data_IF_077546205452
#
_entry.id   IF_077546205452
#
_cell.length_a   1.000
_cell.length_b   1.000
_cell.length_c   1.000
_cell.angle_alpha   90.00
_cell.angle_beta   90.00
_cell.angle_gamma   90.00
#
_symmetry.space_group_name_H-M   'P 1'
#
loop_
_entity.id
_entity.type
_entity.pdbx_description
1 polymer ?
#
# COMPACT_ATOMS: atom_id res chain seq x y z
N UNK A 1 -2.65 9.05 20.46
CA UNK A 1 -3.28 9.66 18.89
C UNK A 1 -3.43 8.59 17.88
N UNK A 2 -3.75 9.11 16.41
CA UNK A 2 -4.42 8.33 15.57
C UNK A 2 -3.83 8.45 14.15
N UNK A 3 -3.57 7.97 13.29
CA UNK A 3 -2.67 7.90 11.93
C UNK A 3 -3.64 6.94 11.47
N UNK A 4 -4.80 7.38 9.67
CA UNK A 4 -5.30 6.74 9.41
C UNK A 4 -5.35 7.02 8.04
N UNK A 5 -5.36 5.74 7.06
CA UNK A 5 -4.58 5.75 5.89
C UNK A 5 -3.20 6.49 5.33
N UNK A 6 -3.08 6.29 4.07
CA UNK A 6 -1.77 6.90 3.69
C UNK A 6 -1.61 8.54 3.47
N UNK A 7 -0.67 9.21 4.05
CA UNK A 7 -0.34 10.11 3.83
C UNK A 7 0.20 10.79 2.55
N UNK A 8 -0.01 11.53 1.44
CA UNK A 8 0.63 11.80 0.39
C UNK A 8 2.04 12.06 0.03
N UNK A 9 2.71 11.77 -0.58
CA UNK A 9 4.08 11.63 -0.47
C UNK A 9 5.04 11.22 0.68
N UNK A 10 4.21 10.51 1.24
CA UNK A 10 5.36 10.02 2.78
C UNK A 10 5.65 8.43 2.32
N UNK A 11 6.73 7.83 2.45
CA UNK A 11 7.77 7.49 2.38
C UNK A 11 7.44 5.72 2.86
N UNK A 12 6.89 6.50 4.61
CA UNK A 12 6.47 5.27 5.61
C UNK A 12 5.03 4.95 5.66
N UNK A 13 4.23 5.79 4.86
CA UNK A 13 3.13 5.80 4.70
C UNK A 13 2.30 4.29 4.71
N UNK A 14 1.56 3.62 5.89
CA UNK A 14 0.71 2.75 5.50
C UNK A 14 -0.25 2.73 4.34
N UNK A 15 -1.16 1.41 3.74
CA UNK A 15 -1.66 1.12 2.97
C UNK A 15 -3.29 2.05 3.71
N UNK A 16 -4.31 2.62 2.53
CA UNK A 16 -5.07 3.41 3.05
C UNK A 16 -6.26 2.53 3.59
N UNK A 17 -6.11 1.45 3.66
CA UNK A 17 -7.04 0.49 4.42
C UNK A 17 -6.71 -0.03 6.07
N UNK A 18 -5.32 0.80 6.40
CA UNK A 18 -4.32 0.85 7.66
C UNK A 18 -4.93 1.95 8.69
N UNK A 19 -4.78 1.81 9.72
CA UNK A 19 -4.97 2.48 10.38
C UNK A 19 -4.07 2.69 11.88
N UNK A 20 -3.10 3.50 13.08
CA UNK A 20 -2.21 3.55 13.83
C UNK A 20 -3.06 3.86 15.01
N UNK A 21 -3.40 3.41 16.08
CA UNK A 21 -3.63 4.50 17.42
C UNK A 21 -2.76 3.97 18.69
N UNK A 22 -2.13 4.99 19.26
CA UNK A 22 -1.65 5.03 20.09
C UNK A 22 -2.35 5.40 21.43
N UNK A 23 -1.92 4.15 22.21
CA UNK A 23 -3.42 4.62 23.07
C UNK A 23 -2.21 4.12 24.20
N UNK A 24 -1.80 5.27 24.96
CA UNK A 24 -1.34 5.55 26.64
C UNK A 24 -2.16 5.12 27.61
N UNK A 25 -1.78 4.17 28.59
CA UNK A 25 -1.96 3.65 29.85
C UNK A 25 -1.50 3.78 30.80
N UNK A 26 -2.30 3.85 32.14
CA UNK A 26 -1.07 4.07 33.26
C UNK A 26 -2.07 2.36 33.70
N UNK A 27 -0.82 1.52 34.36
CA UNK A 27 -1.87 -0.19 35.70
C UNK A 27 -1.49 0.75 36.82
N UNK A 28 -2.40 0.41 37.32
CA UNK A 28 -2.95 1.16 38.74
C UNK A 28 -3.09 -0.32 39.71
N UNK A 29 -4.22 -1.33 39.38
CA UNK A 29 -4.24 -2.73 40.17
C UNK A 29 -3.87 -3.87 39.79
N UNK A 30 -3.92 -3.79 38.39
CA UNK A 30 -3.76 -4.76 37.30
C UNK A 30 -2.36 -5.25 36.49
N UNK A 31 -1.97 -6.37 36.95
CA UNK A 31 -0.78 -7.01 36.26
C UNK A 31 -1.04 -6.56 34.44
N UNK A 32 0.34 -6.62 33.68
CA UNK A 32 0.31 -5.80 32.56
C UNK A 32 -0.58 -7.30 31.61
N UNK A 33 -0.01 -8.78 31.63
CA UNK A 33 -1.15 -9.62 31.02
C UNK A 33 -2.31 -9.55 31.23
N UNK A 34 -2.59 -9.12 32.31
CA UNK A 34 -4.07 -9.46 32.74
C UNK A 34 -4.75 -8.18 31.74
N UNK A 35 -4.10 -7.39 31.93
CA UNK A 35 -5.02 -5.81 31.00
C UNK A 35 -5.44 -6.36 29.66
N UNK A 36 -3.64 -6.74 28.80
CA UNK A 36 -3.50 -7.23 27.81
C UNK A 36 -4.66 -8.13 27.29
N UNK A 37 -5.02 -8.99 27.72
CA UNK A 37 -5.87 -10.42 27.35
C UNK A 37 -7.27 -9.56 27.68
N UNK A 38 -7.60 -8.88 28.51
CA UNK A 38 -9.40 -8.01 28.70
C UNK A 38 -8.79 -7.17 27.21
N UNK A 39 -7.96 -6.18 26.71
CA UNK A 39 -7.82 -5.31 26.14
C UNK A 39 -8.20 -6.30 24.53
N UNK A 40 -7.74 -7.43 24.37
CA UNK A 40 -8.20 -8.15 23.33
C UNK A 40 -9.21 -8.56 23.22
N UNK A 41 -10.01 -9.36 23.90
CA UNK A 41 -11.31 -9.64 23.97
C UNK A 41 -12.10 -8.93 24.09
N UNK A 42 -11.95 -7.48 24.06
CA UNK A 42 -12.89 -6.41 23.76
C UNK A 42 -12.75 -6.37 22.32
N UNK A 43 -11.58 -5.84 21.70
CA UNK A 43 -11.28 -6.22 20.65
C UNK A 43 -11.48 -7.13 19.42
N UNK A 44 -11.45 -8.58 19.69
CA UNK A 44 -12.14 -9.53 19.22
C UNK A 44 -13.67 -9.46 18.85
N UNK A 45 -14.27 -8.19 19.35
CA UNK A 45 -15.40 -7.88 19.06
C UNK A 45 -15.33 -7.38 17.63
N UNK A 46 -14.52 -6.63 17.34
CA UNK A 46 -14.27 -6.00 15.79
C UNK A 46 -13.87 -6.55 14.72
N UNK A 47 -14.69 -7.00 14.07
CA UNK A 47 -14.85 -8.18 13.50
C UNK A 47 -14.45 -7.52 12.05
N UNK A 48 -14.19 -6.32 11.59
CA UNK A 48 -14.37 -5.62 9.95
C UNK A 48 -12.90 -5.24 10.44
N UNK A 49 -11.86 -5.51 10.64
CA UNK A 49 -10.66 -5.28 10.88
C UNK A 49 -9.64 -6.21 11.87
N UNK A 50 -8.55 -6.31 10.78
CA UNK A 50 -7.68 -7.56 11.53
C UNK A 50 -6.61 -6.14 12.51
N UNK A 51 -6.83 -6.63 13.65
CA UNK A 51 -6.31 -6.20 15.02
C UNK A 51 -4.99 -6.49 15.59
N UNK A 52 -3.79 -5.63 15.37
CA UNK A 52 -2.95 -6.23 16.04
C UNK A 52 -2.17 -5.61 17.36
N UNK A 53 -1.71 -5.82 18.28
CA UNK A 53 -1.58 -5.03 19.56
C UNK A 53 -0.07 -5.43 19.90
N UNK A 54 0.33 -3.89 20.24
CA UNK A 54 1.99 -4.09 20.38
C UNK A 54 2.71 -3.05 20.88
N UNK A 55 3.66 -3.07 21.03
CA UNK A 55 4.21 -1.61 22.22
C UNK A 55 5.28 -0.93 20.81
N UNK A 56 5.33 0.40 20.93
CA UNK A 56 5.76 1.26 20.37
C UNK A 56 7.77 0.77 19.40
N UNK A 57 8.25 0.44 20.81
CA UNK A 57 9.41 0.29 20.66
C UNK A 57 9.82 -1.80 20.07
N UNK A 58 8.86 -2.34 20.66
CA UNK A 58 8.74 -3.67 20.37
C UNK A 58 8.62 -3.84 18.87
N UNK A 59 7.27 -2.95 18.44
CA UNK A 59 6.91 -3.49 16.93
C UNK A 59 8.12 -2.83 15.83
N UNK A 60 8.91 -1.54 16.47
CA UNK A 60 10.47 -1.14 15.66
C UNK A 60 10.87 -2.31 15.47
N UNK A 61 11.50 -3.12 16.44
CA UNK A 61 12.66 -4.02 16.27
C UNK A 61 12.03 -5.28 15.46
N UNK A 62 11.01 -5.51 15.95
CA UNK A 62 10.20 -6.71 14.79
C UNK A 62 10.44 -6.40 13.68
N UNK A 63 9.87 -4.78 13.43
CA UNK A 63 9.98 -4.50 12.07
C UNK A 63 11.12 -4.50 11.11
N UNK A 64 12.20 -4.08 11.78
CA UNK A 64 13.65 -3.85 11.25
C UNK A 64 14.03 -5.54 11.64
N UNK A 65 13.89 -6.49 12.14
CA UNK A 65 14.21 -7.84 12.11
C UNK A 65 13.72 -8.92 10.52
N UNK A 66 11.87 -8.58 10.69
CA UNK A 66 11.40 -9.25 10.43
C UNK A 66 10.62 -8.68 9.05
N UNK A 67 10.58 -7.27 8.97
CA UNK A 67 9.62 -6.55 8.19
C UNK A 67 8.51 -6.77 8.39
N UNK A 68 7.48 -6.84 9.55
CA UNK A 68 6.28 -6.87 10.40
C UNK A 68 6.72 -6.29 11.22
N UNK A 69 5.32 -6.11 12.00
CA UNK A 69 5.01 -5.68 13.56
C UNK A 69 4.75 -6.59 14.34
N UNK A 70 5.10 -7.58 14.14
CA UNK A 70 5.39 -8.91 15.12
C UNK A 70 6.11 -9.74 15.20
N UNK A 71 6.20 -10.45 16.75
CA UNK A 71 6.68 -11.35 16.92
C UNK A 71 7.28 -12.75 15.58
N UNK A 72 6.68 -13.02 15.28
CA UNK A 72 6.24 -13.97 14.26
C UNK A 72 5.88 -13.40 13.27
N UNK A 73 7.18 -13.92 11.79
CA UNK A 73 6.39 -13.93 10.06
C UNK A 73 6.73 -14.91 9.89
N UNK A 74 5.38 -15.63 9.25
CA UNK A 74 5.14 -16.56 7.67
C UNK A 74 5.51 -16.04 6.83
N UNK A 75 7.05 -15.95 5.80
CA UNK A 75 6.29 -15.30 4.59
C UNK A 75 6.05 -16.47 3.38
N UNK A 76 5.24 -16.08 2.95
CA UNK A 76 4.82 -17.04 1.58
C UNK A 76 5.65 -16.27 0.03
N UNK A 77 6.55 -16.95 -0.60
CA UNK A 77 6.66 -16.42 -1.65
C UNK A 77 6.57 -16.86 -3.21
N UNK A 78 6.03 -15.95 -4.08
CA UNK A 78 5.71 -17.02 -5.09
C UNK A 78 5.36 -15.54 -6.75
N UNK A 79 5.01 -16.15 -7.10
CA UNK A 79 4.53 -15.10 -8.67
C UNK A 79 2.94 -14.73 -8.71
N UNK A 80 1.46 -15.93 -8.06
CA UNK A 80 0.77 -15.40 -8.49
C UNK A 80 -0.03 -14.84 -6.95
N UNK A 81 -0.01 -13.41 -6.82
CA UNK A 81 -0.81 -13.21 -5.39
C UNK A 81 -2.18 -13.69 -4.81
N UNK A 82 -3.05 -14.21 -5.69
CA UNK A 82 -4.32 -14.80 -5.32
C UNK A 82 -4.14 -16.37 -4.94
N UNK A 83 -3.22 -17.45 -5.53
CA UNK A 83 -3.15 -18.43 -5.24
C UNK A 83 -1.99 -18.33 -3.94
N UNK A 84 -1.09 -17.20 -3.72
CA UNK A 84 -0.04 -16.84 -2.21
C UNK A 84 -1.42 -16.51 -1.00
N UNK A 85 -2.21 -15.44 -1.18
CA UNK A 85 -3.12 -15.20 -0.54
C UNK A 85 -4.46 -16.39 -0.17
N UNK A 86 -4.82 -17.35 -0.75
CA UNK A 86 -5.72 -18.24 -0.56
C UNK A 86 -4.76 -19.27 0.46
N UNK A 87 -3.40 -19.61 0.13
CA UNK A 87 -2.74 -20.29 1.06
C UNK A 87 -2.62 -19.71 2.12
N UNK A 88 -2.39 -18.22 2.22
CA UNK A 88 -1.81 -17.66 3.41
C UNK A 88 -3.10 -17.82 4.77
N UNK A 89 -4.14 -17.60 3.87
CA UNK A 89 -5.64 -17.93 4.69
C UNK A 89 -5.73 -19.79 5.37
N UNK A 90 -5.09 -20.28 4.48
CA UNK A 90 -5.24 -21.82 4.73
C UNK A 90 -4.40 -22.00 5.94
N UNK A 91 -2.96 -21.23 6.15
CA UNK A 91 -1.93 -20.92 6.78
C UNK A 91 -2.71 -20.69 8.03
N UNK A 92 -2.92 -19.41 8.31
CA UNK A 92 -3.93 -18.48 9.12
C UNK A 92 -4.98 -19.77 10.17
N UNK A 93 -5.82 -20.22 9.01
CA UNK A 93 -6.50 -20.91 10.06
C UNK A 93 -6.19 -22.53 10.65
N UNK A 94 -4.70 -23.08 9.97
CA UNK A 94 -4.15 -24.06 10.71
C UNK A 94 -3.29 -23.85 11.98
N UNK A 95 -3.05 -22.94 12.18
CA UNK A 95 -2.27 -21.94 13.02
C UNK A 95 -2.99 -21.55 14.37
N UNK A 96 -4.66 -21.37 13.87
CA UNK A 96 -5.45 -20.47 14.66
C UNK A 96 -5.74 -20.99 16.16
N UNK A 97 -5.80 -22.96 16.17
CA UNK A 97 -5.63 -22.99 17.69
C UNK A 97 -4.77 -23.13 18.38
N UNK A 98 -3.19 -22.84 18.04
CA UNK A 98 -2.09 -23.22 18.80
C UNK A 98 -1.89 -22.36 20.35
N UNK A 99 -1.64 -22.91 21.03
CA UNK A 99 -1.96 -22.01 22.58
C UNK A 99 -0.68 -21.10 22.43
N UNK A 100 -0.66 -19.98 23.20
CA UNK A 100 0.24 -18.88 23.14
C UNK A 100 0.42 -18.37 21.90
N UNK A 101 -0.44 -18.25 20.83
CA UNK A 101 -0.67 -17.63 19.59
C UNK A 101 -1.56 -16.74 19.41
N UNK A 102 -1.26 -15.60 19.31
CA UNK A 102 -2.63 -14.96 19.49
C UNK A 102 -1.88 -13.62 18.07
N UNK A 103 -3.17 -12.53 17.97
CA UNK A 103 -3.36 -11.50 16.77
C UNK A 103 -2.50 -11.99 15.20
N UNK A 104 -2.91 -13.12 14.94
CA UNK A 104 -2.74 -13.69 14.09
C UNK A 104 -3.86 -13.02 12.65
N UNK A 105 -2.77 -12.31 11.47
CA UNK A 105 -3.32 -11.58 10.35
C UNK A 105 -2.59 -11.55 9.10
N UNK A 106 -3.37 -12.03 8.51
CA UNK A 106 -3.00 -12.19 7.09
C UNK A 106 -2.63 -10.91 6.36
N UNK A 107 -1.53 -10.41 5.72
CA UNK A 107 -1.13 -9.25 4.77
C UNK A 107 -2.38 -9.18 3.84
N UNK A 108 -2.96 -8.32 3.99
CA UNK A 108 -4.28 -8.19 3.12
C UNK A 108 -4.03 -7.69 1.57
N UNK A 109 -4.72 -8.49 0.90
CA UNK A 109 -5.09 -8.65 -0.97
C UNK A 109 -5.75 -8.11 -0.91
N UNK A 110 -6.53 -6.50 -0.82
CA UNK A 110 -7.64 -6.07 -1.50
C UNK A 110 -7.52 -5.26 -2.84
N UNK A 111 -8.32 -5.99 -3.23
CA UNK A 111 -8.84 -5.26 -5.02
C UNK A 111 -9.15 -3.59 -4.74
N UNK A 112 -8.46 -2.38 -5.12
CA UNK A 112 -8.81 -1.50 -5.47
C UNK A 112 -9.06 -1.16 -6.53
N UNK A 113 -9.98 0.19 -7.01
CA UNK A 113 -10.09 0.57 -8.33
C UNK A 113 -8.56 1.43 -8.53
N UNK A 114 -8.50 1.33 -9.51
CA UNK A 114 -6.91 1.97 -10.19
C UNK A 114 -7.60 2.33 -11.94
N UNK A 115 -7.29 3.88 -12.17
CA UNK A 115 -6.77 4.37 -13.18
C UNK A 115 -5.74 4.09 -13.86
N UNK A 116 -5.53 2.94 -15.05
CA UNK A 116 -4.47 2.99 -15.82
C UNK A 116 -4.63 3.42 -17.47
N UNK A 117 -3.32 4.41 -17.26
CA UNK A 117 -2.98 5.19 -18.64
C UNK A 117 -1.50 4.66 -19.45
N UNK A 118 -2.25 3.85 -20.53
CA UNK A 118 -1.46 2.98 -20.88
C UNK A 118 -1.04 3.86 -22.42
N UNK A 119 0.45 4.45 -22.52
CA UNK A 119 0.88 5.16 -23.41
C UNK A 119 0.92 4.23 -24.95
N UNK A 120 -0.06 5.30 -26.16
CA UNK A 120 0.39 4.38 -27.24
C UNK A 120 1.52 5.05 -28.08
N UNK A 121 2.45 4.29 -27.96
CA UNK A 121 3.65 4.24 -28.78
C UNK A 121 3.46 5.14 -29.78
N UNK A 122 3.14 4.47 -31.09
CA UNK A 122 3.41 5.03 -32.24
C UNK A 122 2.38 6.00 -32.36
N UNK A 123 1.36 6.40 -31.38
CA UNK A 123 0.74 7.69 -31.75
C UNK A 123 1.71 9.26 -31.03
N UNK A 124 2.57 8.56 -29.60
CA UNK A 124 3.19 9.61 -29.13
C UNK A 124 4.38 9.81 -30.38
N UNK A 125 4.77 8.97 -31.22
CA UNK A 125 5.85 9.20 -32.01
C UNK A 125 5.32 10.15 -33.31
N UNK A 126 4.27 9.82 -33.66
CA UNK A 126 3.20 10.66 -34.29
C UNK A 126 3.01 12.11 -34.32
N UNK A 127 2.50 12.42 -32.72
CA UNK A 127 2.65 13.84 -32.20
C UNK A 127 4.66 14.53 -31.96
N UNK A 128 5.39 13.22 -32.20
CA UNK A 128 6.48 14.36 -31.81
C UNK A 128 6.83 14.01 -29.76
N UNK A 129 5.90 13.39 -29.21
CA UNK A 129 6.08 13.69 -27.69
C UNK A 129 6.85 12.25 -27.41
N UNK A 130 7.98 12.66 -26.84
CA UNK A 130 9.06 11.37 -26.33
C UNK A 130 8.11 10.93 -24.84
N UNK A 131 8.14 9.47 -24.62
CA UNK A 131 7.59 8.58 -23.61
C UNK A 131 8.00 9.43 -22.11
N UNK A 132 9.32 9.81 -21.91
CA UNK A 132 10.00 10.55 -20.83
C UNK A 132 8.79 11.56 -20.48
N UNK A 133 8.73 12.72 -21.66
CA UNK A 133 7.53 13.88 -21.71
C UNK A 133 6.15 13.54 -21.43
N UNK A 134 6.02 12.23 -21.87
CA UNK A 134 4.56 11.61 -21.67
C UNK A 134 3.75 11.70 -20.33
N UNK A 135 5.49 11.06 -19.61
CA UNK A 135 4.94 10.25 -18.51
C UNK A 135 5.68 11.36 -17.19
N UNK A 136 6.30 12.26 -17.31
CA UNK A 136 6.64 13.67 -16.38
C UNK A 136 5.42 14.31 -16.48
N UNK A 137 4.10 14.47 -17.80
CA UNK A 137 2.75 15.27 -17.65
C UNK A 137 2.14 14.39 -17.18
N UNK A 138 1.54 13.05 -17.07
CA UNK A 138 0.94 12.53 -16.44
C UNK A 138 1.36 12.43 -14.81
N UNK A 139 2.45 12.65 -14.43
CA UNK A 139 3.04 12.42 -13.05
C UNK A 139 2.36 13.50 -12.49
N UNK A 140 2.80 15.01 -12.88
CA UNK A 140 2.56 16.21 -12.66
C UNK A 140 1.14 16.42 -12.77
N UNK A 141 0.53 16.30 -13.58
CA UNK A 141 -1.64 16.12 -14.03
C UNK A 141 -2.20 15.71 -13.11
N UNK A 142 -1.84 14.10 -12.94
CA UNK A 142 -3.01 13.04 -11.91
C UNK A 142 -2.44 13.68 -11.09
N UNK A 143 -0.65 12.83 -10.69
CA UNK A 143 -0.46 12.38 -9.46
C UNK A 143 0.07 13.82 -8.62
N UNK A 144 0.10 14.92 -9.28
CA UNK A 144 0.91 16.20 -8.89
C UNK A 144 2.25 15.65 -8.24
N UNK A 145 3.20 16.73 -8.29
CA UNK A 145 4.83 17.01 -8.61
C UNK A 145 4.88 18.27 -7.36
N UNK A 146 5.98 17.76 -6.11
CA UNK A 146 6.34 18.42 -5.08
C UNK A 146 7.03 19.18 -6.05
N UNK A 147 6.81 21.06 -6.25
CA UNK A 147 7.58 22.25 -6.75
C UNK A 147 8.53 22.86 -6.04
N UNK A 148 8.55 22.52 -5.05
CA UNK A 148 8.79 23.56 -4.19
C UNK A 148 8.38 23.70 -2.25
N UNK A 149 9.38 24.00 -1.69
CA UNK A 149 8.55 24.10 -0.14
C UNK A 149 8.13 25.68 0.73
N UNK A 150 6.89 25.88 1.10
CA UNK A 150 7.04 27.19 1.46
C UNK A 150 7.58 27.18 3.12
N UNK A 151 7.87 28.21 3.92
CA UNK A 151 8.51 27.90 5.27
C UNK A 151 7.63 29.56 6.04
N UNK A 152 6.93 28.83 7.02
CA UNK A 152 5.99 29.78 8.22
C UNK A 152 6.25 29.24 9.32
N UNK A 153 6.84 30.34 10.29
CA UNK A 153 7.87 30.09 11.31
C UNK A 153 8.61 29.10 11.29
N UNK A 154 7.95 28.06 12.10
CA UNK A 154 9.13 26.84 12.16
C UNK A 154 8.34 25.43 11.11
N UNK A 155 7.42 26.42 10.57
CA UNK A 155 7.02 25.05 9.81
C UNK A 155 7.19 24.73 8.63
N UNK A 156 6.99 23.89 7.59
CA UNK A 156 7.56 23.75 6.04
C UNK A 156 6.15 23.36 5.65
N UNK A 157 5.75 23.84 4.57
CA UNK A 157 4.57 22.94 3.52
C UNK A 157 5.40 23.02 2.25
N UNK A 158 4.81 21.76 1.53
CA UNK A 158 5.00 21.45 0.12
C UNK A 158 4.15 22.31 -0.59
N UNK A 159 4.48 22.54 -1.74
CA UNK A 159 4.16 23.29 -2.43
C UNK A 159 4.02 21.93 -4.32
N UNK A 160 2.77 22.02 -3.81
CA UNK A 160 2.03 20.78 -4.94
C UNK A 160 1.60 21.35 -6.01
N UNK A 161 1.82 20.77 -7.76
CA UNK A 161 1.46 21.65 -8.44
C UNK A 161 0.82 20.36 -9.61
N UNK A 162 -0.81 20.45 -9.36
CA UNK A 162 -1.70 19.15 -9.73
C UNK A 162 -2.42 20.02 -11.09
N UNK A 163 -3.23 19.24 -11.26
CA UNK A 163 -4.63 19.46 -12.09
C UNK A 163 -5.70 19.62 -11.19
N UNK A 164 -6.77 20.63 -11.36
CA UNK A 164 -7.49 20.34 -10.13
C UNK A 164 -8.74 19.45 -10.34
N UNK A 165 -9.17 18.83 -8.80
CA UNK A 165 -10.28 17.52 -8.57
C UNK A 165 -11.14 17.31 -9.68
N UNK A 166 -11.85 18.54 -10.53
CA UNK A 166 -12.71 18.61 -11.87
C UNK A 166 -11.98 17.73 -12.94
N UNK A 167 -10.59 18.22 -12.95
CA UNK A 167 -10.18 17.27 -14.30
C UNK A 167 -9.43 16.09 -13.98
N UNK A 168 -9.29 15.99 -13.03
CA UNK A 168 -9.20 14.36 -12.48
C UNK A 168 -10.21 13.36 -11.52
N UNK A 169 -10.92 13.95 -11.05
CA UNK A 169 -12.32 12.55 -10.51
C UNK A 169 -12.92 12.10 -11.42
N UNK A 170 -13.16 12.47 -12.75
CA UNK A 170 -13.74 11.51 -13.42
C UNK A 170 -12.93 11.00 -14.88
N UNK A 171 -12.89 9.27 -15.16
CA UNK A 171 -12.21 8.97 -16.15
C UNK A 171 -12.43 9.86 -17.99
N UNK A 172 -13.35 10.62 -18.12
CA UNK A 172 -14.21 11.38 -19.07
C UNK A 172 -13.21 12.68 -19.72
N UNK A 173 -12.87 12.88 -18.10
CA UNK A 173 -11.88 14.52 -17.70
C UNK A 173 -10.42 14.15 -18.22
N UNK A 174 -10.27 12.96 -17.34
CA UNK A 174 -8.51 12.72 -17.72
C UNK A 174 -8.74 12.34 -19.44
N UNK A 175 -9.82 11.64 -20.11
CA UNK A 175 -9.51 11.59 -21.13
C UNK A 175 -9.57 12.53 -22.28
N UNK A 176 -9.95 13.76 -21.74
CA UNK A 176 -9.93 14.83 -22.17
C UNK A 176 -8.83 16.04 -21.91
N UNK A 177 -8.35 16.16 -20.62
CA UNK A 177 -6.94 16.61 -20.44
C UNK A 177 -5.96 16.72 -22.01
N UNK A 178 -5.75 17.79 -22.34
CA UNK A 178 -5.21 18.68 -23.30
C UNK A 178 -3.35 18.36 -23.21
N UNK A 179 -2.79 17.68 -24.04
CA UNK A 179 -0.98 17.32 -23.83
C UNK A 179 -0.72 18.34 -25.52
N UNK A 180 0.63 18.50 -24.98
CA UNK A 180 1.27 19.57 -25.84
C UNK A 180 1.79 18.65 -27.21
N UNK A 181 1.83 19.23 -28.15
CA UNK A 181 2.45 17.99 -29.03
C UNK A 181 3.75 19.33 -29.34
N UNK A 182 4.93 18.43 -30.06
CA UNK A 182 6.05 18.65 -30.39
C UNK A 182 6.18 18.87 -32.09
N UNK A 183 4.72 18.64 -32.69
CA UNK A 183 4.70 19.10 -34.33
C UNK A 183 4.66 20.46 -34.50
N UNK A 184 5.01 21.20 -34.81
CA UNK A 184 5.33 22.57 -35.75
C UNK A 184 3.82 22.88 -36.92
N UNK A 185 3.73 23.48 -36.52
CA UNK A 185 2.33 23.87 -37.79
C UNK A 185 2.88 23.70 -38.71
N UNK A 186 2.88 23.34 -39.66
CA UNK A 186 3.46 23.88 -41.51
C UNK A 186 1.86 24.62 -42.27
N UNK A 187 2.86 26.14 -41.95
CA UNK A 187 1.98 27.25 -42.74
C UNK A 187 2.05 28.29 -41.71
N UNK A 188 2.48 29.60 -41.64
CA UNK A 188 2.10 31.02 -41.22
C UNK A 188 0.70 31.34 -40.56
N UNK A 189 1.04 31.17 -39.11
CA UNK A 189 0.50 31.67 -38.22
C UNK A 189 1.65 32.60 -37.55
N UNK A 190 1.60 34.06 -36.99
CA UNK A 190 2.92 35.02 -36.48
C UNK A 190 2.54 34.91 -35.20
N UNK A 191 2.19 33.64 -34.45
CA UNK A 191 2.21 32.96 -33.27
C UNK A 191 2.18 31.64 -32.95
N UNK A 192 3.77 31.40 -32.17
CA UNK A 192 4.12 30.15 -32.44
C UNK A 192 3.04 28.81 -30.96
N UNK A 193 1.95 28.75 -31.91
CA UNK A 193 0.42 28.03 -31.18
C UNK A 193 0.90 26.31 -31.24
N UNK A 194 1.70 26.14 -29.72
CA UNK A 194 1.93 24.38 -29.45
C UNK A 194 0.57 23.92 -29.70
N UNK A 195 0.42 22.82 -31.08
CA UNK A 195 -0.72 22.16 -31.09
C UNK A 195 -0.74 21.01 -29.96
N UNK A 196 -1.69 21.17 -29.23
CA UNK A 196 -2.44 20.60 -28.05
C UNK A 196 -4.03 19.23 -28.41
N UNK A 197 -3.54 18.60 -28.16
CA UNK A 197 -4.32 17.48 -28.00
C UNK A 197 -4.87 16.50 -27.12
N UNK A 198 -6.48 16.03 -27.08
CA UNK A 198 -6.49 14.89 -25.86
C UNK A 198 -5.58 13.94 -25.66
N UNK A 199 -5.23 13.89 -24.48
CA UNK A 199 -4.90 12.35 -23.87
C UNK A 199 -5.48 11.07 -24.12
N UNK A 200 -6.44 11.09 -24.78
CA UNK A 200 -7.21 9.76 -25.42
C UNK A 200 -6.49 9.23 -26.67
N UNK A 201 -5.60 10.24 -27.77
CA UNK A 201 -5.48 9.91 -29.01
C UNK A 201 -3.86 9.17 -28.60
N UNK A 202 -3.49 10.07 -27.24
CA UNK A 202 -1.73 9.42 -27.43
C UNK A 202 -2.16 8.27 -25.98
N UNK A 203 -2.84 8.04 -25.57
CA UNK A 203 -3.08 6.62 -24.47
C UNK A 203 -4.24 6.67 -24.19
N UNK A 204 -4.25 5.06 -24.36
CA UNK A 204 -5.44 4.05 -23.20
C UNK A 204 -5.61 3.98 -22.14
N UNK A 205 -6.71 5.00 -21.92
CA UNK A 205 -7.19 5.11 -20.59
C UNK A 205 -8.67 4.39 -19.81
N UNK A 206 -8.38 3.40 -18.83
CA UNK A 206 -9.45 2.72 -18.29
C UNK A 206 -9.66 2.42 -16.82
N UNK A 207 -10.35 2.30 -16.55
CA UNK A 207 -10.88 1.70 -15.06
C UNK A 207 -10.50 0.28 -15.04
N UNK A 208 -9.52 0.19 -13.92
CA UNK A 208 -9.35 -1.82 -13.76
C UNK A 208 -9.41 -1.69 -12.45
N UNK A 209 -9.42 -2.57 -11.75
CA UNK A 209 -8.76 -3.27 -10.06
C UNK A 209 -7.36 -3.69 -10.12
N UNK A 210 -6.74 -3.30 -9.18
CA UNK A 210 -5.36 -4.08 -9.00
C UNK A 210 -5.10 -4.41 -7.53
N UNK A 211 -4.33 -4.99 -6.93
CA UNK A 211 -3.98 -5.02 -5.80
C UNK A 211 -3.24 -3.98 -5.03
N UNK A 212 -4.00 -3.47 -4.06
CA UNK A 212 -3.18 -2.32 -2.68
C UNK A 212 -2.17 -2.13 -2.62
N UNK A 213 -1.36 -3.06 -2.54
CA UNK A 213 0.08 -3.61 -2.61
C UNK A 213 0.81 -4.87 -3.21
N UNK A 214 1.86 -4.66 -3.60
CA UNK A 214 2.92 -5.91 -3.50
C UNK A 214 3.73 -5.78 -3.09
N UNK A 215 4.41 -6.42 -2.04
CA UNK A 215 5.69 -6.64 -1.30
C UNK A 215 6.49 -7.96 -1.43
N UNK A 216 7.69 -7.33 -2.02
CA UNK A 216 8.64 -7.92 -2.36
C UNK A 216 9.75 -7.61 -1.14
N UNK A 217 10.63 -9.39 -1.62
CA UNK A 217 11.65 -9.53 -0.76
C UNK A 217 12.89 -10.26 -1.42
N UNK A 218 13.82 -9.92 -1.65
CA UNK A 218 14.84 -9.78 -2.88
C UNK A 218 14.21 -10.35 -4.03
N UNK A 219 13.89 -9.10 -4.55
CA UNK A 219 12.96 -9.41 -6.03
C UNK A 219 11.56 -10.32 -6.26
N UNK A 220 11.87 -11.22 -5.30
CA UNK A 220 10.32 -11.94 -5.17
C UNK A 220 9.24 -11.28 -4.56
N UNK A 221 7.96 -11.54 -5.29
CA UNK A 221 6.66 -11.20 -4.59
C UNK A 221 6.39 -11.94 -3.03
N UNK A 222 6.21 -11.09 -2.21
CA UNK A 222 5.86 -12.27 -0.99
C UNK A 222 4.37 -11.74 -0.22
N UNK A 223 3.58 -12.71 0.34
CA UNK A 223 2.85 -12.32 1.36
C UNK A 223 2.88 -12.73 2.92
N UNK A 224 2.46 -12.02 3.50
CA UNK A 224 3.29 -12.56 5.23
C UNK A 224 1.77 -12.90 5.87
N UNK A 225 1.86 -13.90 6.54
CA UNK A 225 1.09 -14.07 7.77
C UNK A 225 2.00 -14.07 9.18
N UNK A 226 1.46 -12.96 9.78
CA UNK A 226 2.21 -12.60 11.48
C UNK A 226 1.27 -12.79 12.61
N UNK A 227 2.10 -13.02 13.40
CA UNK A 227 1.26 -13.46 14.64
C UNK A 227 2.64 -12.63 15.68
N UNK A 228 1.51 -12.73 17.33
CA UNK A 228 2.40 -12.27 18.40
C UNK A 228 1.94 -13.61 19.21
N UNK A 229 3.53 -13.81 20.10
CA UNK A 229 3.15 -14.97 20.95
C UNK A 229 2.86 -14.17 22.27
N UNK A 230 2.18 -14.63 23.23
CA UNK A 230 1.79 -14.70 24.52
C UNK A 230 1.85 -15.71 25.77
N UNK A 231 2.43 -15.51 26.76
CA UNK A 231 2.58 -16.25 27.74
C UNK A 231 2.96 -17.82 27.99
N UNK A 232 3.78 -18.17 26.73
CA UNK A 232 4.69 -19.03 26.12
C UNK A 232 5.63 -18.36 25.43
N UNK A 233 7.05 -19.69 25.65
CA UNK A 233 8.06 -19.52 24.63
C UNK A 233 7.89 -19.32 22.96
N UNK A 234 8.78 -18.06 22.58
CA UNK A 234 8.40 -17.89 21.40
C UNK A 234 9.02 -19.43 20.45
N UNK A 235 10.33 -19.91 20.59
CA UNK A 235 10.68 -20.93 19.97
C UNK A 235 9.71 -21.90 19.46
N UNK A 236 9.09 -22.28 21.09
CA UNK A 236 8.17 -24.00 20.80
C UNK A 236 6.91 -23.56 20.04
N UNK A 237 6.49 -22.11 20.27
CA UNK A 237 5.47 -21.73 19.50
C UNK A 237 5.74 -21.75 17.51
N UNK A 238 7.14 -21.49 17.22
CA UNK A 238 7.42 -21.30 15.92
C UNK A 238 7.63 -22.64 16.22
N UNK A 239 8.17 -23.91 16.27
CA UNK A 239 8.26 -25.55 16.14
C UNK A 239 6.98 -25.92 15.63
N UNK A 240 5.83 -25.73 16.44
CA UNK A 240 4.68 -26.07 16.44
C UNK A 240 3.86 -25.80 14.90
N UNK A 241 3.92 -24.32 14.95
CA UNK A 241 3.54 -23.77 13.74
C UNK A 241 4.40 -24.52 12.16
N UNK A 242 5.80 -24.86 12.70
CA UNK A 242 6.29 -25.35 11.62
C UNK A 242 5.48 -26.73 11.65
N UNK A 243 5.64 -27.58 12.24
CA UNK A 243 4.99 -28.90 12.05
C UNK A 243 3.34 -28.87 11.68
N UNK A 244 2.67 -27.56 12.25
CA UNK A 244 1.03 -27.90 11.44
C UNK A 244 1.32 -27.28 10.26
N UNK A 245 2.24 -26.19 9.80
CA UNK A 245 2.21 -26.00 8.31
C UNK A 245 2.99 -27.37 7.29
N UNK A 246 3.81 -28.29 7.96
CA UNK A 246 4.59 -29.22 7.11
C UNK A 246 3.56 -29.94 6.81
N UNK A 247 2.19 -30.66 7.91
CA UNK A 247 1.66 -31.30 8.10
C UNK A 247 0.33 -31.10 7.43
N UNK A 248 0.17 -30.14 7.00
CA UNK A 248 -1.22 -29.43 6.25
C UNK A 248 -1.93 -28.79 5.33
N UNK A 249 -0.20 -28.40 4.92
CA UNK A 249 -0.48 -27.25 4.06
C UNK A 249 0.29 -28.07 2.79
N UNK A 250 -0.03 -28.00 2.01
CA UNK A 250 0.82 -28.60 0.38
C UNK A 250 1.36 -27.28 -0.51
N UNK A 251 2.57 -27.01 -0.57
CA UNK A 251 3.10 -26.14 -0.76
C UNK A 251 3.38 -26.04 -2.82
N UNK A 252 2.67 -25.93 -3.30
CA UNK A 252 2.70 -25.96 -5.13
C UNK A 252 4.25 -26.50 -5.64
#
# INVERSE_FOLDING_TARGET
SRRTGRAELDEHAQGVNAAEIDAPFVLTERNKEEFMKEVRGKLSAVTEANITIGQPIGHRIDHMLSGTRANVAIKLFGTDLSKMFALANQIERNIEGIEGLVDISVEQQIEIPQVQIKAKRNMLAKYGISIGQFTEFIDVAIAGEKVSQVFEDNKSFDLVLRFNDENRGKIENIRNVLIDTNIKPTQQTTKSSILKIPLHYVADIVSTTGPNTINRENVQRKIVVSANVAGRDLKSVVNQIKENVDDNVQLP
#
